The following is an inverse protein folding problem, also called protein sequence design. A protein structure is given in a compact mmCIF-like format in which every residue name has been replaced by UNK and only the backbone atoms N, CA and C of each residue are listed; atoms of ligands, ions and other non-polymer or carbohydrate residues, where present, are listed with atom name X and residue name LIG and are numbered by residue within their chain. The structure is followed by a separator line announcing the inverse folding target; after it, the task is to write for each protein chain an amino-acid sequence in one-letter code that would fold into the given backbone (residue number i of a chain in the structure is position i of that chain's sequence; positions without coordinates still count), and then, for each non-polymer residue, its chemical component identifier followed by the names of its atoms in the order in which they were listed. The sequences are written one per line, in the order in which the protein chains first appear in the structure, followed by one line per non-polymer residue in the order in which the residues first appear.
data_IF_728851494024
#
_entry.id   IF_728851494024
#
_cell.length_a   1.000
_cell.length_b   1.000
_cell.length_c   1.000
_cell.angle_alpha   90.00
_cell.angle_beta   90.00
_cell.angle_gamma   90.00
#
_symmetry.space_group_name_H-M   'P 1'
#
loop_
_entity.id
_entity.type
_entity.pdbx_description
1 polymer ?
#
# COMPACT_ATOMS: atom_id res chain seq x y z
N UNK A 1 -12.66 13.93 7.61
CA UNK A 1 -12.90 13.25 6.01
C UNK A 1 -11.28 13.11 5.97
N UNK A 2 -10.94 11.65 5.98
CA UNK A 2 -9.38 11.99 5.00
C UNK A 2 -9.63 11.32 3.89
N UNK A 3 -9.59 11.72 3.12
CA UNK A 3 -9.90 11.15 1.33
C UNK A 3 -8.34 10.29 1.30
N UNK A 4 -8.44 9.11 1.46
CA UNK A 4 -6.74 8.52 0.81
C UNK A 4 -6.02 9.61 0.06
N UNK A 5 -4.63 9.70 0.38
CA UNK A 5 -4.05 10.86 -0.47
C UNK A 5 -4.25 10.43 -1.69
N UNK A 6 -4.04 9.48 -2.46
CA UNK A 6 -4.07 8.43 -4.14
C UNK A 6 -5.81 8.89 -4.61
N UNK A 7 -6.46 9.17 -3.76
CA UNK A 7 -7.87 9.04 -4.53
C UNK A 7 -7.90 10.39 -5.05
N UNK A 8 -7.64 11.96 -4.84
CA UNK A 8 -7.05 12.84 -4.82
C UNK A 8 -6.57 13.21 -5.97
N UNK A 9 -4.89 12.71 -6.04
CA UNK A 9 -4.39 12.41 -7.37
C UNK A 9 -5.02 11.69 -8.41
N UNK A 10 -5.39 10.76 -8.44
CA UNK A 10 -6.14 10.62 -9.51
C UNK A 10 -7.48 11.41 -10.01
N UNK A 11 -7.92 11.91 -8.70
CA UNK A 11 -8.80 13.00 -9.86
C UNK A 11 -7.93 14.20 -10.45
N UNK A 12 -7.05 15.02 -9.93
CA UNK A 12 -6.62 15.53 -10.42
C UNK A 12 -5.94 15.12 -12.05
N UNK A 13 -5.36 13.68 -12.34
CA UNK A 13 -4.91 13.07 -13.44
C UNK A 13 -6.12 13.02 -14.09
N UNK A 14 -6.94 12.42 -14.16
CA UNK A 14 -8.73 12.18 -14.61
C UNK A 14 -9.25 13.95 -15.18
N UNK A 15 -8.84 14.98 -14.66
CA UNK A 15 -9.07 16.48 -15.17
C UNK A 15 -8.12 17.01 -16.07
N UNK A 16 -6.86 16.06 -15.97
CA UNK A 16 -5.75 16.54 -17.46
C UNK A 16 -4.91 17.54 -16.74
N UNK A 17 -4.80 17.80 -15.25
CA UNK A 17 -3.45 18.50 -14.74
C UNK A 17 -2.47 17.97 -14.78
N UNK A 18 -2.55 16.60 -15.34
CA UNK A 18 -0.84 15.75 -15.66
C UNK A 18 -1.13 14.41 -15.34
N UNK A 19 0.60 14.02 -15.21
CA UNK A 19 0.41 12.56 -14.72
C UNK A 19 1.38 12.28 -13.04
N UNK A 20 1.17 10.84 -13.02
CA UNK A 20 1.05 10.79 -11.87
C UNK A 20 2.18 9.66 -11.64
N UNK A 21 2.71 9.53 -10.65
CA UNK A 21 3.35 7.70 -9.84
C UNK A 21 2.57 7.75 -9.01
N UNK A 22 1.84 5.94 -8.97
CA UNK A 22 1.50 5.59 -7.84
C UNK A 22 1.54 4.18 -7.75
N UNK A 23 1.29 3.62 -6.49
CA UNK A 23 1.63 2.19 -6.88
C UNK A 23 0.17 1.59 -7.10
N UNK A 24 0.49 0.48 -7.29
CA UNK A 24 -0.36 -0.49 -8.29
C UNK A 24 -2.01 -0.78 -7.39
N UNK A 25 -1.70 -1.28 -6.04
CA UNK A 25 -2.92 -1.47 -5.52
C UNK A 25 -3.50 -0.09 -5.39
N UNK A 26 -3.31 0.86 -5.60
CA UNK A 26 -3.89 2.09 -5.32
C UNK A 26 -4.93 2.65 -6.89
N UNK A 27 -4.87 2.23 -8.35
CA UNK A 27 -4.86 1.93 -9.05
C UNK A 27 -6.27 0.72 -9.35
N UNK A 28 -6.16 -0.66 -9.02
CA UNK A 28 -7.27 -1.61 -8.54
C UNK A 28 -8.49 -1.31 -7.66
N UNK A 29 -8.80 -0.27 -6.98
CA UNK A 29 -9.58 -0.41 -6.32
C UNK A 29 -11.09 0.65 -7.06
N UNK A 30 -11.14 1.44 -8.39
CA UNK A 30 -12.26 1.76 -9.13
C UNK A 30 -11.57 2.75 -10.15
N UNK A 31 -11.59 2.26 -11.88
CA UNK A 31 -11.25 3.06 -12.81
C UNK A 31 -10.28 2.56 -13.60
N UNK A 32 -9.79 1.41 -13.42
CA UNK A 32 -8.62 0.76 -14.61
C UNK A 32 -9.40 1.37 -16.14
N UNK A 33 -10.43 1.78 -16.38
CA UNK A 33 -10.54 1.95 -17.73
C UNK A 33 -10.46 3.30 -17.95
N UNK A 34 -10.44 4.48 -17.36
CA UNK A 34 -9.73 5.77 -17.42
C UNK A 34 -8.65 6.27 -17.61
N UNK A 35 -7.53 5.53 -17.48
CA UNK A 35 -6.05 5.66 -17.49
C UNK A 35 -5.08 4.68 -18.18
N UNK A 36 -3.92 5.38 -18.83
CA UNK A 36 -3.30 4.58 -19.69
C UNK A 36 -2.27 4.52 -18.31
N UNK A 37 -1.95 2.97 -17.88
CA UNK A 37 -1.08 2.81 -16.34
C UNK A 37 -0.26 2.34 -17.49
N UNK A 38 1.13 2.56 -17.23
CA UNK A 38 2.70 2.30 -17.42
C UNK A 38 3.59 1.81 -16.20
N UNK A 39 3.90 0.51 -16.34
CA UNK A 39 4.69 -0.02 -15.26
C UNK A 39 6.38 0.74 -15.39
N UNK A 40 6.73 0.67 -13.84
CA UNK A 40 7.83 2.14 -13.79
C UNK A 40 8.40 0.37 -12.78
N UNK A 41 8.36 -0.69 -12.94
CA UNK A 41 9.30 -1.78 -12.09
C UNK A 41 10.76 -1.93 -12.66
N UNK A 42 11.28 -1.29 -14.04
CA UNK A 42 12.36 -1.07 -14.32
C UNK A 42 13.03 -0.21 -13.94
N UNK A 43 12.37 0.86 -13.28
CA UNK A 43 13.35 1.99 -12.54
C UNK A 43 13.14 2.21 -11.23
N UNK A 44 12.37 1.14 -10.53
CA UNK A 44 11.96 1.44 -8.65
C UNK A 44 12.32 -0.31 -8.57
N UNK A 45 12.71 -0.37 -7.64
CA UNK A 45 12.71 -1.57 -6.33
C UNK A 45 11.20 -1.80 -6.10
N UNK A 46 10.79 -3.37 -6.05
CA UNK A 46 9.34 -3.09 -5.02
C UNK A 46 9.57 -2.83 -3.36
N UNK A 47 8.45 -2.37 -2.96
CA UNK A 47 8.43 -1.47 -2.13
C UNK A 47 8.39 -2.96 -1.20
N UNK A 48 8.93 -3.01 -0.10
CA UNK A 48 8.74 -4.58 1.17
C UNK A 48 8.52 -3.63 2.11
N UNK A 49 6.91 -4.31 2.28
CA UNK A 49 6.22 -3.86 4.63
C UNK A 49 6.93 -5.20 4.97
N UNK A 50 7.12 -4.45 6.04
CA UNK A 50 7.54 -5.49 7.23
C UNK A 50 6.54 -4.90 8.33
N UNK A 51 6.51 -6.07 9.19
CA UNK A 51 6.16 -5.47 10.66
C UNK A 51 7.58 -5.14 11.65
N UNK A 52 6.99 -4.31 12.40
CA UNK A 52 8.19 -3.89 13.46
C UNK A 52 7.54 -4.05 14.69
N UNK A 53 8.17 -4.90 15.82
CA UNK A 53 7.75 -5.12 17.50
C UNK A 53 9.22 -4.94 17.79
N UNK A 54 9.08 -4.52 19.16
CA UNK A 54 10.32 -4.73 20.04
C UNK A 54 10.62 -6.08 20.54
N UNK A 55 11.19 -6.38 20.28
CA UNK A 55 11.79 -8.24 20.84
C UNK A 55 11.86 -8.10 22.06
N UNK A 56 11.39 -9.00 23.07
CA UNK A 56 11.87 -9.16 24.62
C UNK A 56 10.43 -8.19 25.35
N UNK A 57 9.37 -7.65 24.36
CA UNK A 57 8.34 -6.10 25.56
C UNK A 57 7.30 -7.69 24.86
N UNK A 58 6.40 -7.87 26.19
CA UNK A 58 5.35 -8.64 26.34
C UNK A 58 4.24 -8.36 25.32
N UNK A 59 3.39 -8.87 24.16
CA UNK A 59 2.58 -8.77 23.38
C UNK A 59 1.51 -9.74 23.97
N UNK A 60 0.58 -9.02 23.77
CA UNK A 60 -1.16 -9.41 24.42
C UNK A 60 -1.45 -10.77 23.57
N UNK A 61 -2.09 -11.52 24.05
CA UNK A 61 -2.57 -12.71 22.89
C UNK A 61 -3.26 -11.97 21.80
N UNK A 62 -3.82 -10.77 22.02
CA UNK A 62 -4.70 -10.26 20.58
C UNK A 62 -3.86 -10.13 19.51
N UNK A 63 -2.17 -9.30 20.11
CA UNK A 63 -1.43 -9.20 19.09
C UNK A 63 -0.74 -10.30 18.67
N UNK A 64 -0.28 -11.46 19.39
CA UNK A 64 0.40 -12.24 18.81
C UNK A 64 -0.58 -12.81 17.78
N UNK A 65 -1.98 -13.16 17.76
CA UNK A 65 -2.89 -13.87 16.96
C UNK A 65 -2.65 -12.98 15.59
N UNK A 66 -2.89 -11.40 15.65
CA UNK A 66 -2.98 -10.71 14.69
C UNK A 66 -1.77 -11.00 13.80
N UNK A 67 -0.66 -11.01 14.71
CA UNK A 67 0.84 -10.89 13.73
C UNK A 67 1.04 -12.21 13.15
N UNK A 68 0.20 -13.64 13.59
CA UNK A 68 0.12 -14.70 13.18
C UNK A 68 -0.36 -15.02 12.19
N UNK A 69 -1.51 -13.78 12.09
CA UNK A 69 -2.57 -13.64 10.37
C UNK A 69 -1.65 -13.07 9.46
N UNK A 70 -1.13 -12.12 9.96
CA UNK A 70 -0.46 -11.54 8.90
C UNK A 70 1.08 -12.21 8.53
N UNK A 71 1.54 -13.06 9.16
CA UNK A 71 2.72 -13.34 8.91
C UNK A 71 2.73 -14.74 10.02
N UNK A 72 2.76 -16.22 9.32
CA UNK A 72 2.31 -17.41 10.24
C UNK A 72 3.82 -17.93 10.75
N UNK A 73 4.91 -17.24 9.79
CA UNK A 73 6.31 -17.93 10.36
C UNK A 73 7.44 -16.40 10.97
N UNK A 74 5.95 -15.56 12.09
CA UNK A 74 6.86 -14.63 12.68
C UNK A 74 7.14 -15.73 14.38
N UNK A 75 8.67 -15.50 14.83
CA UNK A 75 8.47 -16.07 15.87
C UNK A 75 9.24 -14.45 16.76
N UNK A 76 8.07 -14.10 17.62
CA UNK A 76 7.76 -12.96 18.38
C UNK A 76 8.85 -13.06 19.95
#
# INVERSE_FOLDING_TARGET
MILNNFEIVKRYVALGVGVSILDKYTIEEKGSDHFDVYSLDAFFEKRKYGILYRKKKYLPPSAKAFLKTMRPDIAY
#
